data_IF_103901622264
#
_entry.id   IF_103901622264
#
_cell.length_a   1.000
_cell.length_b   1.000
_cell.length_c   1.000
_cell.angle_alpha   90.00
_cell.angle_beta   90.00
_cell.angle_gamma   90.00
#
_symmetry.space_group_name_H-M   'P 1'
#
loop_
_entity.id
_entity.type
_entity.pdbx_description
1 polymer ?
#
# COMPACT_ATOMS: atom_id res chain seq x y z
N UNK A 1 -43.09 20.09 27.02
CA UNK A 1 -42.08 19.21 27.10
C UNK A 1 -41.76 18.05 27.96
N UNK A 2 -41.08 16.98 27.07
CA UNK A 2 -41.00 15.51 27.68
C UNK A 2 -39.87 15.37 28.90
N UNK A 3 -39.89 14.79 29.64
CA UNK A 3 -40.69 14.42 30.97
C UNK A 3 -38.58 13.89 31.06
N UNK A 4 -37.51 13.77 31.72
CA UNK A 4 -36.40 13.45 32.05
C UNK A 4 -36.14 11.45 31.85
N UNK A 5 -37.68 11.34 32.39
CA UNK A 5 -37.52 9.65 32.19
C UNK A 5 -38.01 9.38 31.05
N UNK A 6 -38.85 10.11 30.33
CA UNK A 6 -39.34 10.05 28.66
C UNK A 6 -37.59 9.99 27.60
N UNK A 7 -37.29 10.73 28.03
CA UNK A 7 -35.55 10.94 27.57
C UNK A 7 -34.80 10.02 27.68
N UNK A 8 -34.75 9.47 28.59
CA UNK A 8 -33.98 7.81 29.22
C UNK A 8 -34.64 6.49 29.10
N UNK A 9 -36.09 6.90 28.56
CA UNK A 9 -36.39 5.92 27.99
C UNK A 9 -36.07 5.60 26.61
N UNK A 10 -36.24 6.52 25.73
CA UNK A 10 -35.64 6.44 24.13
C UNK A 10 -34.76 6.40 24.30
N UNK A 11 -33.67 7.06 24.76
CA UNK A 11 -32.08 6.74 25.02
C UNK A 11 -31.48 5.16 24.86
N UNK A 12 -32.62 4.13 26.16
CA UNK A 12 -31.86 3.71 26.19
C UNK A 12 -32.41 2.53 25.08
N UNK A 13 -33.85 2.62 24.29
CA UNK A 13 -33.86 1.99 23.26
C UNK A 13 -33.07 2.08 21.71
N UNK A 14 -32.47 3.23 21.65
CA UNK A 14 -31.52 3.42 20.63
C UNK A 14 -30.33 3.01 21.21
N UNK A 15 -29.76 2.47 22.18
CA UNK A 15 -28.28 1.74 22.87
C UNK A 15 -28.76 0.55 22.53
N UNK A 16 -29.94 -0.09 22.69
CA UNK A 16 -29.80 -1.40 22.40
C UNK A 16 -30.34 -1.79 20.68
N UNK A 17 -30.52 -0.91 19.89
CA UNK A 17 -30.48 -1.16 18.60
C UNK A 17 -28.78 -0.98 17.75
N UNK A 18 -27.94 -0.56 18.39
CA UNK A 18 -26.66 -0.23 18.02
C UNK A 18 -25.96 -1.58 17.98
N UNK A 19 -25.58 -2.42 18.75
CA UNK A 19 -25.24 -3.57 18.47
C UNK A 19 -25.80 -4.80 17.32
N UNK A 20 -26.97 -4.30 17.33
CA UNK A 20 -27.57 -5.24 16.35
C UNK A 20 -26.54 -4.57 14.44
N UNK A 21 -26.77 -2.99 14.01
CA UNK A 21 -25.73 -2.78 13.35
C UNK A 21 -24.72 -3.51 12.87
N UNK A 22 -23.79 -3.30 13.82
CA UNK A 22 -22.31 -4.36 13.77
C UNK A 22 -22.30 -5.30 13.08
N UNK A 23 -23.75 -6.25 13.88
CA UNK A 23 -23.68 -7.47 13.04
C UNK A 23 -24.02 -7.90 11.57
N UNK A 24 -25.12 -6.89 11.51
CA UNK A 24 -25.48 -6.75 9.88
C UNK A 24 -24.29 -6.11 8.75
N UNK A 25 -23.47 -5.33 9.02
CA UNK A 25 -22.11 -4.87 8.50
C UNK A 25 -21.02 -5.81 8.53
N UNK A 26 -20.96 -7.00 9.37
CA UNK A 26 -20.06 -7.91 8.92
C UNK A 26 -20.68 -9.22 7.99
N UNK A 27 -21.83 -9.31 8.49
CA UNK A 27 -22.76 -10.20 7.52
C UNK A 27 -22.70 -9.60 5.99
N UNK A 28 -22.58 -9.12 5.63
CA UNK A 28 -22.77 -8.63 4.20
C UNK A 28 -21.05 -8.69 3.41
N UNK A 29 -19.91 -8.27 4.18
CA UNK A 29 -18.95 -8.75 3.20
C UNK A 29 -18.65 -10.56 3.53
N UNK A 30 -19.28 -11.16 2.17
CA UNK A 30 -18.77 -12.61 1.81
C UNK A 30 -17.34 -12.30 2.01
N UNK A 31 -16.79 -13.36 2.38
CA UNK A 31 -15.38 -13.74 2.92
C UNK A 31 -14.70 -14.24 1.38
N UNK A 32 -15.42 -14.29 0.50
CA UNK A 32 -15.08 -14.75 -1.28
C UNK A 32 -15.34 -13.83 -1.89
N UNK A 33 -15.22 -12.33 -1.46
CA UNK A 33 -15.81 -10.83 -2.34
C UNK A 33 -14.20 -10.20 -1.66
N UNK A 34 -12.80 -10.92 -0.94
CA UNK A 34 -12.40 -9.77 -0.61
C UNK A 34 -11.36 -9.83 -2.14
N UNK A 35 -10.56 -8.32 -2.48
CA UNK A 35 -9.67 -8.26 -3.71
C UNK A 35 -8.51 -7.62 -2.67
N UNK A 36 -7.53 -8.88 -2.90
CA UNK A 36 -6.16 -8.58 -2.72
C UNK A 36 -5.51 -7.43 -3.66
N UNK A 37 -5.10 -6.35 -3.15
CA UNK A 37 -4.19 -5.18 -4.05
C UNK A 37 -2.78 -5.12 -3.44
N UNK A 38 -1.92 -5.39 -4.24
CA UNK A 38 -0.59 -5.07 -3.63
C UNK A 38 -0.11 -4.05 -4.15
N UNK A 39 0.33 -3.14 -3.64
CA UNK A 39 1.12 -1.79 -4.08
C UNK A 39 2.45 -1.85 -4.07
N UNK A 40 3.35 -1.63 -4.93
CA UNK A 40 5.19 -1.41 -5.07
C UNK A 40 4.94 0.65 -4.88
N UNK A 41 5.86 0.71 -4.67
CA UNK A 41 6.23 2.21 -4.90
C UNK A 41 8.06 2.18 -4.98
N UNK A 42 8.54 2.95 -5.80
CA UNK A 42 9.73 3.38 -6.26
C UNK A 42 10.22 5.17 -5.72
N UNK A 43 11.24 4.95 -5.41
CA UNK A 43 11.51 6.91 -4.90
C UNK A 43 12.95 6.38 -4.97
N UNK A 44 13.37 7.82 -5.18
CA UNK A 44 15.04 8.09 -5.22
C UNK A 44 15.98 7.29 -5.48
N UNK A 45 15.60 7.13 -6.48
CA UNK A 45 16.48 6.40 -7.59
C UNK A 45 17.92 6.90 -8.33
N UNK A 46 17.91 8.21 -8.35
CA UNK A 46 19.05 9.08 -8.49
C UNK A 46 19.62 8.40 -9.78
N UNK A 47 19.27 8.60 -10.93
CA UNK A 47 19.79 8.03 -12.26
C UNK A 47 20.76 6.66 -11.79
N UNK A 48 20.59 5.62 -11.06
CA UNK A 48 21.52 4.52 -10.72
C UNK A 48 20.49 3.65 -11.88
N UNK A 49 21.14 3.29 -12.78
CA UNK A 49 20.80 2.20 -13.80
C UNK A 49 21.51 0.96 -13.38
N UNK A 50 23.00 1.00 -13.27
CA UNK A 50 23.57 0.09 -12.82
C UNK A 50 23.16 -0.69 -11.55
N UNK A 51 23.33 -1.87 -10.89
CA UNK A 51 23.75 -2.33 -9.73
C UNK A 51 24.90 -1.76 -9.49
N UNK A 52 25.27 -1.70 -7.99
CA UNK A 52 26.29 -1.64 -7.70
C UNK A 52 27.59 -2.28 -7.69
N UNK A 53 28.15 -2.02 -7.90
CA UNK A 53 29.71 -2.95 -8.08
C UNK A 53 29.78 -3.88 -6.93
N UNK A 54 30.75 -5.00 -7.75
CA UNK A 54 31.11 -6.08 -7.14
C UNK A 54 31.93 -6.08 -5.59
N UNK A 55 32.62 -5.13 -6.10
CA UNK A 55 33.87 -4.83 -4.79
C UNK A 55 33.14 -3.24 -4.01
N UNK A 56 31.91 -3.57 -3.68
CA UNK A 56 31.12 -2.51 -2.98
C UNK A 56 30.97 -3.65 -1.48
N UNK A 57 31.02 -2.90 -0.65
CA UNK A 57 31.85 -3.25 1.19
C UNK A 57 29.84 -3.98 1.20
N UNK A 58 29.17 -2.97 1.33
CA UNK A 58 27.08 -3.66 1.63
C UNK A 58 26.01 -3.98 0.64
N UNK A 59 26.64 -3.46 -0.42
CA UNK A 59 25.48 -3.97 -1.62
C UNK A 59 26.06 -4.25 -3.10
N UNK A 60 26.88 -5.02 -3.11
CA UNK A 60 27.69 -5.84 -4.17
C UNK A 60 26.47 -6.27 -4.98
N UNK A 61 26.30 -5.89 -6.78
CA UNK A 61 25.08 -6.23 -6.99
C UNK A 61 24.08 -6.27 -6.84
N UNK A 62 23.96 -5.75 -5.93
CA UNK A 62 22.11 -5.06 -5.71
C UNK A 62 21.78 -3.82 -6.29
N UNK A 63 20.42 -3.39 -6.24
CA UNK A 63 20.28 -2.55 -7.29
C UNK A 63 20.10 -2.45 -8.71
N UNK A 64 19.84 -0.97 -9.27
CA UNK A 64 20.06 -0.79 -10.67
C UNK A 64 18.45 -1.69 -11.26
N UNK A 65 18.34 -1.05 -12.18
CA UNK A 65 17.29 -0.99 -13.80
C UNK A 65 16.37 -2.26 -13.45
N UNK A 66 17.86 -2.88 -14.12
CA UNK A 66 17.47 -4.32 -14.72
C UNK A 66 17.34 -5.50 -13.11
N UNK A 67 17.60 -5.22 -11.89
CA UNK A 67 17.07 -6.06 -10.77
C UNK A 67 15.67 -5.60 -10.29
N UNK A 68 15.52 -4.16 -10.63
CA UNK A 68 14.04 -3.53 -9.94
C UNK A 68 12.54 -4.04 -11.17
N UNK A 69 13.00 -4.40 -12.41
CA UNK A 69 12.96 -5.12 -13.29
C UNK A 69 12.15 -5.86 -12.97
N UNK A 70 12.90 -6.91 -13.12
CA UNK A 70 12.76 -8.59 -12.93
C UNK A 70 12.16 -8.35 -11.48
N UNK A 71 12.09 -7.70 -10.57
CA UNK A 71 11.34 -8.00 -9.02
C UNK A 71 10.12 -7.13 -9.67
N UNK A 72 9.52 -6.25 -9.63
CA UNK A 72 8.45 -5.68 -10.36
C UNK A 72 7.56 -6.97 -10.98
N UNK A 73 7.74 -7.48 -12.37
CA UNK A 73 7.85 -8.40 -12.82
C UNK A 73 7.56 -9.96 -12.14
N UNK A 74 8.43 -10.34 -10.99
CA UNK A 74 7.68 -11.61 -10.37
C UNK A 74 6.72 -10.95 -9.82
N UNK A 75 6.55 -10.33 -8.53
CA UNK A 75 5.41 -9.59 -7.91
C UNK A 75 4.00 -9.64 -8.78
N UNK A 76 4.22 -8.81 -9.81
CA UNK A 76 2.92 -8.83 -11.10
C UNK A 76 2.41 -10.27 -11.50
N UNK A 77 3.44 -11.25 -11.52
CA UNK A 77 3.22 -12.79 -11.65
C UNK A 77 2.29 -13.89 -10.54
N UNK A 78 3.06 -13.00 -9.25
CA UNK A 78 2.29 -14.15 -8.29
C UNK A 78 1.08 -13.09 -7.50
N UNK A 79 1.07 -11.67 -7.67
CA UNK A 79 0.37 -10.88 -7.64
C UNK A 79 -0.93 -9.71 -8.68
N UNK A 80 -1.87 -10.43 -9.34
CA UNK A 80 -2.37 -10.03 -10.88
C UNK A 80 -2.81 -8.82 -10.08
N UNK A 81 -3.25 -8.24 -9.40
CA UNK A 81 -3.81 -7.27 -8.90
C UNK A 81 -2.82 -6.09 -8.09
N UNK A 82 -1.39 -5.89 -9.30
CA UNK A 82 -0.42 -4.81 -8.36
C UNK A 82 -0.55 -3.30 -9.20
N UNK A 83 -0.34 -2.88 -8.19
CA UNK A 83 -0.05 -1.09 -8.89
C UNK A 83 1.16 -1.02 -8.73
N UNK A 84 2.23 -0.45 -9.26
CA UNK A 84 3.17 0.83 -9.38
C UNK A 84 3.34 2.12 -9.35
N UNK A 85 3.76 2.91 -8.26
CA UNK A 85 3.91 4.39 -8.20
C UNK A 85 5.47 4.37 -8.14
N UNK A 86 5.50 5.81 -8.98
CA UNK A 86 7.16 6.18 -8.09
C UNK A 86 6.91 8.07 -7.87
N UNK A 87 7.69 7.36 -6.86
CA UNK A 87 7.45 8.21 -5.66
C UNK A 87 8.43 10.22 -6.01
N UNK A 88 8.75 9.86 -7.11
CA UNK A 88 10.23 10.60 -7.56
C UNK A 88 11.41 10.73 -7.24
N UNK A 89 12.19 11.63 -7.68
CA UNK A 89 13.65 11.93 -7.21
C UNK A 89 14.53 10.80 -8.05
N UNK A 90 13.60 11.07 -9.16
CA UNK A 90 14.90 10.35 -10.83
C UNK A 90 15.74 10.71 -10.86
N UNK A 91 16.16 11.62 -11.27
CA UNK A 91 17.63 12.40 -11.47
C UNK A 91 18.67 12.86 -10.51
N UNK A 92 19.75 13.17 -11.01
CA UNK A 92 20.90 13.12 -9.73
C UNK A 92 21.99 12.38 -9.60
N UNK A 93 22.67 12.10 -9.17
CA UNK A 93 23.45 11.71 -8.57
C UNK A 93 24.43 10.56 -9.24
N UNK A 94 24.49 10.32 -10.39
CA UNK A 94 25.24 9.52 -11.47
C UNK A 94 25.81 10.22 -12.78
N UNK A 95 26.80 9.92 -13.29
CA UNK A 95 27.34 10.25 -14.09
C UNK A 95 26.09 10.13 -15.56
N UNK A 96 25.29 9.50 -15.47
CA UNK A 96 24.61 9.90 -16.20
C UNK A 96 23.77 10.83 -16.65
N UNK A 97 23.13 11.23 -15.19
CA UNK A 97 22.39 12.85 -15.34
C UNK A 97 23.67 14.08 -15.59
N UNK A 98 24.94 13.57 -15.09
CA UNK A 98 25.57 14.78 -14.66
C UNK A 98 26.71 15.15 -16.20
N UNK A 99 26.36 14.18 -17.15
CA UNK A 99 27.15 14.30 -18.45
C UNK A 99 26.28 14.52 -19.49
N UNK A 100 24.74 14.27 -19.46
CA UNK A 100 24.13 14.20 -20.73
C UNK A 100 22.54 14.63 -19.94
#
# INVERSE_FOLDING_TARGET
MSSRREFLQKSLVLAGVLPLTESYANSMVKKDEMIKITILHTNDMHSHIEPFAKNHKRYAGKGGMQNRFNLINKVRKESPNTLLFDCGDIFQGTPYFNKF
#
